data_IF_408725434434
#
_entry.id   IF_408725434434
#
_cell.length_a   1.000
_cell.length_b   1.000
_cell.length_c   1.000
_cell.angle_alpha   90.00
_cell.angle_beta   90.00
_cell.angle_gamma   90.00
#
_symmetry.space_group_name_H-M   'P 1'
#
loop_
_entity.id
_entity.type
_entity.pdbx_description
1 polymer ?
#
# COMPACT_ATOMS: atom_id res chain seq x y z
N UNK A 1 -7.40 12.92 23.25
CA UNK A 1 -5.74 12.01 23.50
C UNK A 1 -6.76 11.11 22.13
N UNK A 2 -6.17 10.47 20.98
CA UNK A 2 -6.22 9.97 20.10
C UNK A 2 -5.04 9.41 20.06
N UNK A 3 -5.05 8.03 20.86
CA UNK A 3 -3.51 7.41 20.18
C UNK A 3 -3.81 6.61 18.95
N UNK A 4 -3.01 6.95 18.00
CA UNK A 4 -3.06 6.01 16.84
C UNK A 4 -2.02 5.05 17.44
N UNK A 5 -2.54 3.94 17.42
CA UNK A 5 -1.74 2.95 17.64
C UNK A 5 -1.88 1.67 16.30
N UNK A 6 -2.15 2.55 15.09
CA UNK A 6 -1.85 2.05 13.68
C UNK A 6 -0.35 1.83 13.41
N UNK A 7 0.28 0.39 13.84
CA UNK A 7 1.22 -0.02 13.17
C UNK A 7 0.99 -0.20 11.26
N UNK A 8 1.73 0.31 10.64
CA UNK A 8 1.81 -0.05 9.26
C UNK A 8 2.65 -0.89 8.95
N UNK A 9 1.48 -1.60 8.40
CA UNK A 9 1.88 -3.20 7.88
C UNK A 9 2.54 -3.06 6.68
N UNK A 10 3.66 -3.97 6.09
CA UNK A 10 4.21 -3.88 4.85
C UNK A 10 4.72 -5.13 4.73
N UNK A 11 3.87 -5.83 3.48
CA UNK A 11 4.08 -6.94 2.85
C UNK A 11 4.73 -6.66 1.61
N UNK A 12 5.22 -8.24 1.00
CA UNK A 12 5.86 -7.60 -0.10
C UNK A 12 5.88 -9.26 -0.72
N UNK A 13 4.82 -9.15 -1.45
CA UNK A 13 5.20 -10.49 -2.66
C UNK A 13 6.51 -10.40 -3.62
N UNK A 14 7.47 -11.44 -3.57
CA UNK A 14 8.69 -11.34 -4.25
C UNK A 14 8.58 -12.23 -5.56
N UNK A 15 7.08 -12.82 -5.60
CA UNK A 15 6.74 -13.66 -7.35
C UNK A 15 6.33 -12.79 -7.81
N UNK A 16 5.34 -11.76 -7.74
CA UNK A 16 4.60 -10.56 -8.29
C UNK A 16 5.10 -9.35 -8.52
N UNK A 17 6.49 -9.12 -7.73
CA UNK A 17 7.19 -7.88 -7.34
C UNK A 17 6.05 -6.72 -7.20
N UNK A 18 5.18 -7.12 -6.19
CA UNK A 18 4.38 -6.33 -5.49
C UNK A 18 4.41 -6.16 -4.18
N UNK A 19 4.32 -4.83 -3.73
CA UNK A 19 4.07 -4.71 -2.21
C UNK A 19 2.91 -3.93 -1.73
N UNK A 20 2.26 -4.17 -0.53
CA UNK A 20 1.14 -3.45 -0.35
C UNK A 20 1.54 -2.76 1.11
N UNK A 21 1.47 -1.56 1.65
CA UNK A 21 1.85 -1.00 2.91
C UNK A 21 0.26 -0.44 3.06
N UNK A 22 -0.06 -1.13 4.61
CA UNK A 22 -1.42 -1.14 4.94
C UNK A 22 -1.48 -0.24 6.44
N UNK A 23 -2.40 1.10 6.12
CA UNK A 23 -2.49 1.73 7.49
C UNK A 23 -3.76 1.82 8.16
N UNK A 24 -4.53 1.15 7.92
CA UNK A 24 -5.64 1.00 8.60
C UNK A 24 -6.55 -0.63 8.02
N UNK A 25 -6.61 -1.19 9.11
CA UNK A 25 -7.73 -2.37 8.67
C UNK A 25 -8.55 -1.92 8.39
N UNK A 26 -9.34 -2.37 7.46
CA UNK A 26 -11.03 -2.38 7.04
C UNK A 26 -11.37 -3.79 5.92
N UNK A 27 -12.53 -4.10 7.05
CA UNK A 27 -13.12 -5.12 6.09
C UNK A 27 -13.73 -4.84 4.43
N UNK A 28 -14.18 -3.67 4.58
CA UNK A 28 -14.55 -3.32 3.13
C UNK A 28 -14.03 -1.87 2.37
N UNK A 29 -12.99 -2.46 2.04
CA UNK A 29 -12.45 -1.32 1.01
C UNK A 29 -13.56 -0.97 -0.23
N UNK A 30 -13.59 0.51 -0.31
CA UNK A 30 -14.51 0.57 -1.24
C UNK A 30 -14.36 1.19 -2.60
N UNK A 31 -13.62 1.77 -3.06
CA UNK A 31 -12.84 2.27 -3.88
C UNK A 31 -11.49 2.40 -4.18
N UNK A 32 -10.61 1.78 -5.33
CA UNK A 32 -9.56 1.63 -5.93
C UNK A 32 -9.21 2.73 -6.88
N UNK A 33 -8.12 3.77 -6.40
CA UNK A 33 -7.29 4.82 -7.34
C UNK A 33 -6.36 4.12 -7.98
N UNK A 34 -6.54 4.24 -9.04
CA UNK A 34 -4.85 3.72 -9.90
C UNK A 34 -3.96 4.76 -10.16
N UNK A 35 -2.75 4.82 -9.95
CA UNK A 35 -1.87 5.88 -9.78
C UNK A 35 -1.10 5.20 -11.18
N UNK A 36 -0.54 6.21 -11.84
CA UNK A 36 -0.35 6.45 -13.21
C UNK A 36 1.05 7.09 -13.20
N UNK A 37 2.29 6.80 -14.45
CA UNK A 37 3.29 7.14 -14.63
C UNK A 37 3.32 6.90 -16.25
N UNK A 38 3.38 7.73 -17.05
CA UNK A 38 3.34 7.22 -18.65
C UNK A 38 2.50 6.42 -19.03
N UNK A 39 1.25 7.01 -18.58
CA UNK A 39 0.26 5.59 -19.01
C UNK A 39 0.62 4.10 -18.80
N UNK A 40 1.33 3.68 -17.74
CA UNK A 40 1.34 2.85 -16.96
C UNK A 40 1.49 2.81 -15.86
N UNK A 41 0.68 1.80 -15.49
CA UNK A 41 -0.29 1.63 -13.96
C UNK A 41 1.09 1.14 -12.56
N UNK A 42 1.13 1.81 -11.69
CA UNK A 42 2.18 1.58 -10.93
C UNK A 42 2.38 1.41 -9.70
N UNK A 43 1.01 1.59 -9.00
CA UNK A 43 0.89 1.72 -8.17
C UNK A 43 -1.13 1.41 -7.78
N UNK A 44 -1.42 1.46 -6.89
CA UNK A 44 -3.02 1.48 -6.60
C UNK A 44 -3.18 2.04 -4.86
N UNK A 45 -4.10 2.86 -4.94
CA UNK A 45 -4.61 3.59 -3.62
C UNK A 45 -6.00 2.77 -2.92
N UNK A 46 -5.99 2.70 -1.97
CA UNK A 46 -7.70 1.78 -1.21
C UNK A 46 -8.07 2.65 -0.17
N UNK A 47 -9.23 3.11 -0.38
CA UNK A 47 -9.98 3.90 0.38
C UNK A 47 -11.12 3.45 0.97
N UNK A 48 -11.18 4.12 2.46
CA UNK A 48 -12.87 3.95 2.98
C UNK A 48 -13.86 4.53 2.55
N UNK A 49 -14.75 4.29 2.64
CA UNK A 49 -16.00 5.21 2.63
C UNK A 49 -16.56 6.60 2.97
N UNK A 50 -15.43 6.88 3.93
CA UNK A 50 -15.00 8.24 4.62
C UNK A 50 -14.02 9.03 3.81
N UNK A 51 -13.43 8.18 2.89
CA UNK A 51 -12.05 8.42 2.51
C UNK A 51 -10.78 8.85 3.27
N UNK A 52 -10.56 7.55 4.20
CA UNK A 52 -9.46 7.12 4.93
C UNK A 52 -9.12 6.26 3.99
N UNK A 53 -7.66 6.18 3.76
CA UNK A 53 -6.70 5.66 2.99
C UNK A 53 -6.08 4.54 3.73
N UNK A 54 -6.24 3.54 3.58
CA UNK A 54 -6.21 1.96 3.97
C UNK A 54 -4.85 1.40 3.48
N UNK A 55 -4.51 1.52 2.30
CA UNK A 55 -4.08 0.73 1.51
C UNK A 55 -3.09 1.57 0.08
N UNK A 56 -1.52 1.69 0.08
CA UNK A 56 -0.96 1.63 -1.07
C UNK A 56 -0.84 0.18 -1.69
N UNK A 57 -1.02 -0.17 -3.05
CA UNK A 57 -0.40 -1.62 -3.44
C UNK A 57 0.93 -1.01 -4.74
N UNK A 58 1.70 -1.57 -4.25
CA UNK A 58 3.19 -1.21 -5.32
C UNK A 58 3.01 -2.05 -6.62
N UNK A 59 3.25 -2.11 -7.48
CA UNK A 59 3.16 -3.01 -8.75
C UNK A 59 4.50 -2.79 -9.40
N UNK A 60 5.98 -2.96 -8.49
CA UNK A 60 7.08 -2.75 -8.76
C UNK A 60 8.23 -2.18 -7.53
N UNK A 61 7.67 -2.99 -6.54
CA UNK A 61 8.10 -2.65 -5.09
C UNK A 61 9.82 -3.27 -5.11
N UNK A 62 10.64 -3.84 -5.80
CA UNK A 62 12.14 -3.42 -6.37
C UNK A 62 12.49 -2.34 -6.40
N UNK A 63 11.49 -1.50 -7.16
CA UNK A 63 12.22 -0.28 -7.19
C UNK A 63 10.96 0.67 -6.20
N UNK A 64 10.04 0.70 -6.10
CA UNK A 64 9.28 1.56 -5.30
C UNK A 64 9.50 1.45 -3.58
N UNK A 65 9.91 0.47 -2.86
CA UNK A 65 10.25 0.29 -1.27
C UNK A 65 11.39 0.44 -1.44
N UNK A 66 11.24 1.51 0.00
CA UNK A 66 12.86 1.85 0.82
C UNK A 66 13.90 0.39 0.59
N UNK A 67 14.83 0.51 0.44
CA UNK A 67 15.77 -0.94 0.76
C UNK A 67 16.02 -1.06 2.27
N UNK A 68 15.52 -0.26 3.25
CA UNK A 68 15.51 -0.77 4.46
C UNK A 68 14.08 -1.64 4.78
N UNK A 69 13.18 -1.22 4.09
CA UNK A 69 11.96 -1.98 4.06
C UNK A 69 12.06 -3.11 3.18
N UNK A 70 13.07 -3.52 2.16
CA UNK A 70 13.18 -5.18 2.00
C UNK A 70 14.10 -5.57 2.89
N UNK A 71 14.55 -5.43 3.75
CA UNK A 71 15.84 -6.19 4.33
C UNK A 71 15.01 -6.40 5.38
N UNK A 72 13.70 -5.86 6.19
CA UNK A 72 12.82 -6.54 7.14
C UNK A 72 12.52 -8.36 7.05
N UNK A 73 13.34 -8.95 6.98
CA UNK A 73 13.33 -10.26 7.14
C UNK A 73 13.48 -11.03 8.94
#
# INVERSE_FOLDING_TARGET
MSRIDSGVLVSWDEESNTASIEFAQCDRPRWTVPVTDNEKLIATLRFADDGELLEVELLDAEKQLPRGLRAAR
#
